data_IF_694438853446
#
_entry.id   IF_694438853446
#
_cell.length_a   1.000
_cell.length_b   1.000
_cell.length_c   1.000
_cell.angle_alpha   90.00
_cell.angle_beta   90.00
_cell.angle_gamma   90.00
#
_symmetry.space_group_name_H-M   'P 1'
#
loop_
_entity.id
_entity.type
_entity.pdbx_description
1 polymer ?
#
# COMPACT_ATOMS: atom_id res chain seq x y z
N UNK A 1 8.11 3.60 0.26
CA UNK A 1 7.78 3.19 1.88
C UNK A 1 6.48 2.00 1.53
N UNK A 2 7.12 0.86 1.46
CA UNK A 2 6.18 -0.30 2.04
C UNK A 2 5.65 -1.15 3.38
N UNK A 3 4.69 -1.59 4.13
CA UNK A 3 4.60 -1.36 5.40
C UNK A 3 3.69 -2.56 5.24
N UNK A 4 3.23 -3.49 6.62
CA UNK A 4 1.91 -4.35 6.55
C UNK A 4 1.03 -3.27 6.37
N UNK A 5 0.05 -4.53 5.74
CA UNK A 5 -1.23 -3.65 6.07
C UNK A 5 -2.08 -3.88 7.46
N UNK A 6 -1.95 -2.69 8.42
CA UNK A 6 -2.39 -2.79 9.51
C UNK A 6 -4.04 -2.27 9.83
N UNK A 7 -4.78 -2.49 8.87
CA UNK A 7 -5.85 -1.71 8.77
C UNK A 7 -6.75 -3.06 9.05
N UNK A 8 -5.91 -4.28 8.63
CA UNK A 8 -6.68 -6.00 9.11
C UNK A 8 -6.41 -5.85 10.80
N UNK A 9 -5.77 -5.19 11.55
CA UNK A 9 -5.43 -5.42 12.99
C UNK A 9 -6.23 -3.87 13.60
N UNK A 10 -6.06 -3.18 13.17
CA UNK A 10 -6.81 -1.76 13.79
C UNK A 10 -8.55 -2.10 13.24
N UNK A 11 -9.33 -3.04 12.51
CA UNK A 11 -10.19 -3.35 12.21
C UNK A 11 -10.93 -3.90 13.80
N UNK A 12 -10.09 -4.64 14.21
CA UNK A 12 -10.30 -5.68 15.10
C UNK A 12 -10.26 -4.96 16.66
N UNK A 13 -9.57 -4.30 16.88
CA UNK A 13 -9.24 -3.72 18.02
C UNK A 13 -10.11 -2.65 18.63
N UNK A 14 -11.01 -1.97 17.35
CA UNK A 14 -12.31 -1.44 17.70
C UNK A 14 -12.30 -0.36 18.17
N UNK A 15 -11.19 -0.01 18.06
CA UNK A 15 -10.71 1.57 18.70
C UNK A 15 -9.96 1.85 20.02
N UNK A 16 -9.79 0.26 20.63
CA UNK A 16 -9.46 0.56 22.08
C UNK A 16 -8.22 -0.01 21.81
N UNK A 17 -7.01 0.37 22.76
CA UNK A 17 -5.95 -0.15 22.99
C UNK A 17 -5.52 0.10 24.00
N UNK A 18 -6.46 -0.62 25.40
CA UNK A 18 -5.99 -0.76 26.59
C UNK A 18 -5.18 -2.34 26.88
N UNK A 19 -4.76 -2.72 27.93
CA UNK A 19 -3.92 -3.65 27.54
C UNK A 19 -4.43 -5.25 27.06
N UNK A 20 -5.45 -5.52 27.09
CA UNK A 20 -5.93 -6.34 26.39
C UNK A 20 -5.58 -6.11 24.51
N UNK A 21 -6.03 -4.80 24.28
CA UNK A 21 -5.60 -4.33 23.10
C UNK A 21 -4.34 -4.57 22.41
N UNK A 22 -3.56 -4.11 23.06
CA UNK A 22 -1.93 -3.98 23.19
C UNK A 22 -1.71 -5.36 23.09
N UNK A 23 -1.99 -6.92 23.98
CA UNK A 23 -1.63 -8.28 23.86
C UNK A 23 -2.43 -8.53 22.14
N UNK A 24 -3.77 -8.28 22.33
CA UNK A 24 -4.49 -8.57 21.03
C UNK A 24 -3.62 -8.19 19.71
N UNK A 25 -3.16 -6.68 19.59
CA UNK A 25 -2.25 -6.32 18.48
C UNK A 25 -1.30 -6.64 18.47
N UNK A 26 -0.30 -6.99 19.02
CA UNK A 26 0.73 -7.77 19.28
C UNK A 26 1.12 -9.44 18.32
N UNK A 27 -0.38 -9.63 19.00
CA UNK A 27 -0.92 -11.47 18.48
C UNK A 27 -1.16 -11.20 17.00
N UNK A 28 -1.93 -10.31 16.28
CA UNK A 28 -2.55 -9.93 15.50
C UNK A 28 -1.80 -9.33 14.24
N UNK A 29 -1.18 -8.68 14.52
CA UNK A 29 0.06 -7.61 13.72
C UNK A 29 1.39 -8.96 12.99
N UNK A 30 1.58 -10.18 13.34
CA UNK A 30 2.23 -11.31 13.12
C UNK A 30 1.11 -12.06 12.02
N UNK A 31 0.48 -11.55 12.23
CA UNK A 31 -0.60 -12.49 11.03
C UNK A 31 -1.00 -11.79 9.79
N UNK A 32 -0.43 -10.64 9.62
CA UNK A 32 -0.93 -9.70 8.76
C UNK A 32 -0.32 -10.57 7.32
N UNK A 33 -0.96 -10.40 6.38
CA UNK A 33 -0.65 -11.10 5.09
C UNK A 33 -0.40 -10.40 3.47
N UNK A 34 -0.73 -8.76 4.01
CA UNK A 34 -0.94 -7.98 3.43
C UNK A 34 0.42 -6.55 3.13
N UNK A 35 0.45 -6.44 2.48
CA UNK A 35 1.48 -5.21 2.39
C UNK A 35 0.75 -3.72 1.79
N UNK A 36 0.83 -2.64 2.00
CA UNK A 36 0.38 -1.29 1.73
C UNK A 36 1.76 -0.82 0.91
N UNK A 37 1.93 -0.53 -0.46
CA UNK A 37 2.68 1.04 -0.35
C UNK A 37 1.95 2.36 -0.50
N UNK A 38 3.10 2.60 0.76
CA UNK A 38 2.05 4.32 0.78
C UNK A 38 3.17 5.32 -0.05
N UNK A 39 4.19 4.87 -0.44
CA UNK A 39 4.86 6.43 -1.53
C UNK A 39 6.09 4.97 -2.27
N UNK A 40 6.02 5.69 -3.19
CA UNK A 40 6.81 5.56 -4.68
C UNK A 40 7.66 6.48 -5.16
N UNK A 41 8.35 6.54 -5.30
CA UNK A 41 9.22 7.73 -6.56
C UNK A 41 10.87 7.89 -6.81
N UNK A 42 10.82 8.35 -7.98
CA UNK A 42 12.14 8.59 -8.70
C UNK A 42 11.91 9.99 -9.19
N UNK A 43 12.86 10.03 -8.39
CA UNK A 43 13.41 12.23 -8.88
C UNK A 43 13.36 12.16 -10.00
N UNK A 44 13.09 13.48 -10.80
CA UNK A 44 12.70 14.14 -11.76
C UNK A 44 13.61 13.68 -13.10
N UNK A 45 14.60 13.54 -12.84
CA UNK A 45 16.11 13.79 -13.64
C UNK A 45 16.08 12.28 -13.74
N UNK A 46 16.03 11.51 -13.38
CA UNK A 46 16.04 10.26 -13.35
C UNK A 46 14.86 8.78 -13.75
N UNK A 47 13.45 9.54 -14.19
CA UNK A 47 12.29 9.05 -14.65
C UNK A 47 12.31 9.37 -15.67
N UNK A 48 11.79 7.78 -16.43
CA UNK A 48 11.37 7.00 -17.86
C UNK A 48 13.08 6.47 -18.07
N UNK A 49 13.50 6.41 -16.98
CA UNK A 49 14.52 5.72 -17.78
C UNK A 49 14.57 3.64 -17.13
N UNK A 50 13.51 3.68 -16.57
CA UNK A 50 12.94 2.05 -16.13
C UNK A 50 13.35 1.69 -14.93
N UNK A 51 13.96 3.12 -14.14
CA UNK A 51 14.22 2.46 -12.89
C UNK A 51 12.96 2.58 -12.16
N UNK A 52 11.46 2.90 -12.25
CA UNK A 52 10.59 2.66 -11.86
C UNK A 52 9.89 1.25 -12.08
N UNK A 53 10.14 0.60 -12.59
CA UNK A 53 9.79 -1.10 -13.38
C UNK A 53 11.12 -1.92 -12.37
N UNK A 54 12.15 -1.35 -12.14
CA UNK A 54 13.18 -1.72 -11.24
C UNK A 54 12.69 -1.95 -9.51
N UNK A 55 12.04 -0.67 -8.91
CA UNK A 55 11.39 -0.42 -8.14
C UNK A 55 10.56 -1.39 -7.74
N UNK A 56 9.77 -1.09 -8.84
CA UNK A 56 8.41 -2.24 -8.59
C UNK A 56 8.98 -3.97 -8.38
N UNK A 57 9.71 -4.65 -8.80
CA UNK A 57 10.35 -5.56 -8.62
C UNK A 57 11.02 -6.04 -7.33
N UNK A 58 11.95 -5.28 -6.93
CA UNK A 58 12.50 -5.53 -6.02
C UNK A 58 11.56 -5.04 -4.59
N UNK A 59 10.63 -4.48 -4.40
CA UNK A 59 9.47 -4.84 -3.86
C UNK A 59 8.60 -5.67 -3.41
N UNK A 60 8.07 -6.32 -4.93
CA UNK A 60 7.74 -7.69 -4.89
C UNK A 60 7.92 -9.09 -4.50
N UNK A 61 9.24 -8.65 -5.46
CA UNK A 61 10.78 -9.64 -4.92
C UNK A 61 10.77 -9.52 -3.28
N UNK A 62 10.84 -8.70 -2.37
CA UNK A 62 11.13 -8.27 -0.86
C UNK A 62 10.30 -8.81 -0.08
N UNK A 63 9.14 -8.40 -0.75
CA UNK A 63 7.87 -8.73 -0.08
C UNK A 63 7.19 -9.89 -0.16
N UNK A 64 7.53 -10.69 -0.71
CA UNK A 64 6.92 -11.97 -1.54
C UNK A 64 8.41 -12.93 -0.26
N UNK A 65 9.42 -12.16 -0.50
CA UNK A 65 10.55 -13.24 0.13
C UNK A 65 10.18 -13.24 1.95
N UNK A 66 9.63 -12.08 2.37
CA UNK A 66 8.81 -11.75 3.78
C UNK A 66 7.77 -12.63 3.86
N UNK A 67 7.32 -12.93 3.28
CA UNK A 67 5.75 -13.99 3.35
C UNK A 67 4.61 -13.35 3.39
N UNK A 68 4.61 -12.04 2.30
CA UNK A 68 3.27 -11.72 2.17
C UNK A 68 2.50 -11.90 0.94
N UNK A 69 1.28 -12.18 0.79
CA UNK A 69 1.25 -12.94 -0.45
C UNK A 69 0.61 -11.95 -1.56
N UNK A 70 -0.02 -10.32 -0.95
CA UNK A 70 -0.76 -9.56 -1.63
C UNK A 70 -0.08 -7.99 -1.03
N UNK A 71 -0.14 -7.11 -1.85
CA UNK A 71 -0.27 -5.87 -1.84
C UNK A 71 -1.38 -5.11 -2.33
N UNK A 72 -1.42 -3.75 -1.39
CA UNK A 72 -2.22 -2.93 -1.70
C UNK A 72 -1.64 -1.29 -2.10
N UNK A 73 -1.85 -0.52 -3.43
CA UNK A 73 -0.82 0.20 -3.80
C UNK A 73 -2.20 1.42 -3.42
N UNK A 74 -1.63 2.58 -2.16
CA UNK A 74 -2.56 3.43 -1.81
C UNK A 74 -2.95 4.06 -3.00
N UNK A 75 -4.11 5.64 -2.45
CA UNK A 75 -4.58 6.19 -3.12
C UNK A 75 -3.64 6.75 -4.63
N UNK A 76 -3.92 7.05 -5.46
CA UNK A 76 -3.29 7.86 -6.34
C UNK A 76 -4.49 8.70 -7.49
N UNK A 77 -3.57 9.82 -7.85
CA UNK A 77 -4.71 10.71 -8.47
C UNK A 77 -5.58 9.75 -9.72
N UNK A 78 -6.49 10.51 -10.35
CA UNK A 78 -6.99 9.96 -11.48
C UNK A 78 -6.07 9.92 -12.67
N UNK A 79 -5.80 11.07 -12.61
CA UNK A 79 -5.23 12.22 -13.53
C UNK A 79 -3.47 11.66 -14.05
N UNK A 80 -3.02 11.12 -12.59
CA UNK A 80 -1.85 10.58 -12.74
C UNK A 80 -1.30 9.36 -14.15
N UNK A 81 -1.40 9.65 -14.89
CA UNK A 81 -1.47 8.30 -16.00
C UNK A 81 0.03 8.03 -15.89
N UNK A 82 0.88 8.11 -15.42
CA UNK A 82 2.37 7.26 -15.75
C UNK A 82 2.41 6.19 -14.69
N UNK A 83 1.85 7.01 -13.21
CA UNK A 83 1.89 6.03 -11.85
C UNK A 83 0.84 5.19 -12.15
N UNK A 84 -0.34 4.99 -12.83
CA UNK A 84 -1.35 4.27 -13.05
C UNK A 84 -1.11 3.17 -13.62
N UNK A 85 -0.76 3.71 -15.48
CA UNK A 85 0.19 2.65 -16.55
C UNK A 85 1.08 1.69 -15.45
N UNK A 86 1.87 2.33 -14.56
CA UNK A 86 2.97 1.79 -14.00
C UNK A 86 2.41 0.69 -12.75
N UNK A 87 0.60 0.66 -12.03
CA UNK A 87 0.45 0.01 -11.27
C UNK A 87 -0.34 -1.16 -12.42
N UNK A 88 -0.88 -0.54 -13.43
CA UNK A 88 -1.63 -1.69 -14.22
C UNK A 88 -0.64 -2.61 -14.51
N UNK A 89 0.57 -2.16 -15.38
CA UNK A 89 1.92 -3.02 -15.85
C UNK A 89 2.10 -4.03 -14.89
N UNK A 90 2.29 -3.60 -13.45
CA UNK A 90 2.36 -4.32 -12.02
C UNK A 90 1.42 -5.71 -12.31
N UNK A 91 0.39 -5.80 -12.78
CA UNK A 91 -0.62 -6.55 -12.63
C UNK A 91 -1.60 -6.39 -11.70
N UNK A 92 -1.59 -5.07 -11.29
CA UNK A 92 -2.62 -4.89 -10.31
C UNK A 92 -3.73 -4.43 -10.75
N UNK A 93 -4.85 -4.52 -10.14
CA UNK A 93 -6.56 -4.35 -10.34
C UNK A 93 -7.21 -3.19 -9.55
N UNK A 94 -7.74 -2.01 -10.23
CA UNK A 94 -8.60 -1.11 -9.58
C UNK A 94 -9.43 -1.90 -8.90
N UNK A 95 -9.25 -1.50 -7.72
CA UNK A 95 -10.99 -2.29 -6.55
C UNK A 95 -11.85 -0.91 -5.81
N UNK A 96 -11.05 0.23 -6.37
CA UNK A 96 -11.92 1.50 -5.65
C UNK A 96 -11.28 2.57 -6.05
N UNK A 97 -12.29 3.59 -6.52
CA UNK A 97 -12.60 4.74 -7.13
C UNK A 97 -13.08 5.87 -6.25
N UNK A 98 -12.36 7.13 -5.64
CA UNK A 98 -12.80 8.09 -4.60
C UNK A 98 -13.33 9.15 -5.21
N UNK A 99 -14.04 9.70 -5.07
CA UNK A 99 -14.39 11.38 -5.50
C UNK A 99 -14.72 12.00 -4.14
N UNK A 100 -13.80 13.34 -4.44
CA UNK A 100 -13.55 14.50 -3.39
C UNK A 100 -14.55 15.66 -3.41
N UNK A 101 -15.68 15.40 -2.73
CA UNK A 101 -16.78 16.75 -3.07
C UNK A 101 -16.44 17.89 -2.11
N UNK A 102 -16.33 19.07 -2.43
CA UNK A 102 -16.45 20.18 -1.29
C UNK A 102 -17.93 21.02 -1.35
N UNK A 103 -18.10 21.18 -0.36
CA UNK A 103 -19.38 22.18 -0.46
C UNK A 103 -19.11 23.51 0.42
N UNK A 104 -19.92 24.36 -0.37
CA UNK A 104 -19.49 25.86 0.53
C UNK A 104 -20.60 26.09 1.84
N UNK A 105 -19.76 25.99 2.98
CA UNK A 105 -20.46 25.81 4.11
C UNK A 105 -21.67 27.07 4.16
#
# INVERSE_FOLDING_TARGET
>A
MCVPDYNFVLKRLNGSLGPIGIIKFLYLKQKIKKVRLMTLGVIKEYRNRGLEAVLYYEILKATGAAGYDCGELSWTLEDNDLINKGIEAMGCRLYKKYRIFESAL
#
